data_IF_452349870241
#
_entry.id   IF_452349870241
#
_cell.length_a   1.000
_cell.length_b   1.000
_cell.length_c   1.000
_cell.angle_alpha   90.00
_cell.angle_beta   90.00
_cell.angle_gamma   90.00
#
_symmetry.space_group_name_H-M   'P 1'
#
loop_
_entity.id
_entity.type
_entity.pdbx_description
1 polymer ?
#
# COMPACT_ATOMS: atom_id res chain seq x y z
N UNK A 1 15.90 -13.70 -4.37
CA UNK A 1 16.51 -12.69 -3.89
C UNK A 1 15.83 -11.62 -3.68
N UNK A 2 15.67 -10.78 -2.40
CA UNK A 2 14.51 -10.04 -2.13
C UNK A 2 14.85 -8.76 -3.36
N UNK A 3 13.67 -8.41 -4.05
CA UNK A 3 13.34 -7.57 -5.09
C UNK A 3 12.54 -6.58 -3.92
N UNK A 4 12.68 -5.52 -4.67
CA UNK A 4 12.67 -3.71 -4.16
C UNK A 4 11.81 -3.28 -5.19
N UNK A 5 10.54 -2.36 -4.42
CA UNK A 5 9.37 -1.75 -5.82
C UNK A 5 9.34 -0.44 -4.85
N UNK A 6 8.95 0.20 -5.89
CA UNK A 6 8.52 2.20 -5.48
C UNK A 6 7.05 2.36 -6.02
N UNK A 7 6.30 3.01 -5.75
CA UNK A 7 5.28 3.55 -6.20
C UNK A 7 5.44 4.46 -7.45
N UNK A 8 4.92 4.34 -8.39
CA UNK A 8 5.27 5.43 -8.99
C UNK A 8 4.29 6.44 -9.84
N UNK A 9 3.21 5.90 -9.03
CA UNK A 9 1.28 6.65 -9.61
C UNK A 9 0.54 5.78 -8.62
N UNK A 10 0.00 6.57 -8.15
CA UNK A 10 -1.75 6.42 -6.71
C UNK A 10 -2.37 7.31 -7.05
N UNK A 11 -3.77 7.00 -6.68
CA UNK A 11 -5.31 7.86 -6.88
C UNK A 11 -5.08 8.76 -6.25
N UNK A 12 -4.19 8.89 -5.23
CA UNK A 12 -4.35 10.05 -4.46
C UNK A 12 -3.18 10.80 -4.37
N UNK A 13 -2.18 10.63 -5.43
CA UNK A 13 -1.14 11.31 -5.95
C UNK A 13 0.16 11.07 -5.47
N UNK A 14 0.06 10.42 -4.42
CA UNK A 14 1.45 9.59 -3.71
C UNK A 14 2.54 8.79 -4.57
N UNK A 15 3.78 8.92 -4.70
CA UNK A 15 4.99 8.67 -5.32
C UNK A 15 5.88 8.46 -4.61
N UNK A 16 6.90 7.25 -4.77
CA UNK A 16 7.69 6.82 -3.99
C UNK A 16 7.93 5.71 -2.87
N UNK A 17 8.40 5.89 -2.02
CA UNK A 17 8.86 4.29 -0.91
C UNK A 17 9.47 3.62 -1.27
N UNK A 18 9.76 2.64 -0.62
CA UNK A 18 10.82 1.40 -0.49
C UNK A 18 9.69 0.03 0.17
N UNK A 19 9.32 -0.62 -0.79
CA UNK A 19 9.20 -1.74 -0.75
C UNK A 19 9.46 -3.20 -0.73
N UNK A 20 10.27 -3.67 0.30
CA UNK A 20 10.72 -5.24 -0.13
C UNK A 20 9.84 -6.08 -0.48
N UNK A 21 10.31 -7.29 -1.21
CA UNK A 21 9.39 -8.61 -1.04
C UNK A 21 10.33 -9.92 0.28
N UNK A 22 9.81 -10.08 0.66
CA UNK A 22 9.48 -11.40 1.95
C UNK A 22 10.80 -12.47 1.34
N UNK A 23 10.17 -13.57 0.70
CA UNK A 23 11.42 -14.53 -0.24
C UNK A 23 11.48 -14.69 -1.47
N UNK A 24 10.24 -14.80 -2.32
CA UNK A 24 9.68 -15.09 -3.35
C UNK A 24 10.31 -14.42 -4.68
N UNK A 25 10.60 -12.99 -4.45
CA UNK A 25 10.12 -11.87 -5.54
C UNK A 25 8.78 -11.36 -5.86
N UNK A 26 8.12 -12.24 -5.37
CA UNK A 26 6.28 -11.70 -5.79
C UNK A 26 6.07 -10.29 -5.14
N UNK A 27 5.78 -9.45 -6.35
CA UNK A 27 5.22 -7.72 -5.85
C UNK A 27 3.86 -8.20 -5.10
N UNK A 28 3.47 -8.67 -5.16
CA UNK A 28 2.04 -8.73 -3.95
C UNK A 28 2.47 -8.80 -2.79
N UNK A 29 3.83 -9.15 -2.06
CA UNK A 29 3.94 -8.49 -0.56
C UNK A 29 4.23 -6.65 -0.70
N UNK A 30 5.23 -6.49 -1.70
CA UNK A 30 5.64 -5.17 -1.47
C UNK A 30 4.31 -4.82 -1.90
N UNK A 31 3.04 -4.89 -2.91
CA UNK A 31 1.74 -3.86 -2.74
C UNK A 31 1.31 -3.91 -1.76
N UNK A 32 1.54 -4.63 -0.63
CA UNK A 32 0.49 -4.93 0.57
C UNK A 32 1.09 -4.10 1.27
N UNK A 33 2.11 -3.94 1.50
CA UNK A 33 3.16 -2.98 2.39
C UNK A 33 3.14 -1.65 1.75
N UNK A 34 2.34 -0.65 0.33
CA UNK A 34 2.76 0.08 -0.41
C UNK A 34 1.00 0.57 -0.04
N UNK A 35 0.22 -0.63 -0.24
CA UNK A 35 -1.57 -0.22 0.17
C UNK A 35 -1.56 0.52 2.06
N UNK A 36 -1.33 -0.85 2.55
CA UNK A 36 -0.68 0.12 4.21
C UNK A 36 -0.22 1.18 4.64
N UNK A 37 0.91 1.70 3.44
CA UNK A 37 1.15 3.33 3.28
C UNK A 37 0.65 4.25 3.14
N UNK A 38 -0.54 3.85 2.10
CA UNK A 38 -1.01 5.02 0.99
C UNK A 38 -2.46 4.86 2.26
N UNK A 39 -2.96 3.98 2.81
CA UNK A 39 -3.58 3.77 3.64
C UNK A 39 -4.11 4.93 5.28
N UNK A 40 -2.37 4.63 5.44
CA UNK A 40 -1.71 5.42 6.66
C UNK A 40 -2.53 6.83 6.14
N UNK A 41 -1.94 7.23 5.23
CA UNK A 41 -1.47 8.73 4.74
C UNK A 41 -2.62 9.23 4.54
N UNK A 42 -4.13 8.84 4.37
CA UNK A 42 -5.76 9.28 4.27
C UNK A 42 -6.17 8.85 5.95
N UNK A 43 -5.42 8.14 6.28
CA UNK A 43 -6.12 7.74 7.66
C UNK A 43 -5.77 9.26 8.45
N UNK A 44 -6.77 10.01 9.39
CA UNK A 44 -6.38 10.92 10.32
C UNK A 44 -5.88 10.98 11.23
N UNK A 45 -4.71 10.43 11.19
CA UNK A 45 -3.46 10.17 12.32
C UNK A 45 -2.85 11.91 12.46
N UNK A 46 -3.39 12.83 13.47
CA UNK A 46 -2.83 14.29 13.65
C UNK A 46 -1.65 14.14 13.58
N UNK A 47 -0.85 13.33 14.00
CA UNK A 47 0.94 13.18 14.34
C UNK A 47 1.72 13.05 12.73
N UNK A 48 1.12 12.90 11.96
CA UNK A 48 1.99 13.42 10.22
C UNK A 48 1.74 14.38 9.48
N UNK A 49 2.45 15.53 9.14
CA UNK A 49 2.45 16.84 8.84
C UNK A 49 2.12 16.60 7.38
N UNK A 50 2.20 15.39 6.95
CA UNK A 50 1.91 15.04 5.26
C UNK A 50 0.08 14.55 5.51
N UNK A 51 -0.37 14.29 6.46
CA UNK A 51 -2.14 14.14 6.94
C UNK A 51 -2.94 14.86 5.81
N UNK A 52 -2.54 16.43 6.06
CA UNK A 52 -3.15 17.73 5.91
C UNK A 52 -3.46 17.35 4.03
N UNK A 53 -2.30 16.97 3.44
CA UNK A 53 -2.51 17.09 2.15
C UNK A 53 -3.20 15.34 1.78
N UNK A 54 -3.35 14.39 2.06
CA UNK A 54 -4.20 13.46 1.42
C UNK A 54 -5.69 13.49 2.68
N UNK A 55 -6.00 14.29 3.63
CA UNK A 55 -7.38 14.55 4.21
C UNK A 55 -8.52 13.92 3.39
N UNK A 56 -8.58 14.94 2.30
CA UNK A 56 -9.67 14.59 1.32
C UNK A 56 -10.09 13.11 0.64
N UNK A 57 -9.18 12.48 1.16
CA UNK A 57 -9.16 11.12 0.48
C UNK A 57 -9.72 10.24 1.53
N UNK A 58 -9.92 10.64 2.99
CA UNK A 58 -10.30 10.34 4.47
C UNK A 58 -11.18 8.77 3.67
N UNK A 59 -12.12 9.44 3.01
CA UNK A 59 -13.90 8.45 2.51
C UNK A 59 -13.31 7.63 1.85
N UNK A 60 -11.90 7.41 1.11
CA UNK A 60 -11.68 6.58 -0.08
C UNK A 60 -11.86 5.21 0.47
N UNK A 61 -11.98 3.91 -0.03
CA UNK A 61 -12.45 2.75 0.49
C UNK A 61 -11.37 1.64 -0.43
N UNK A 62 -11.45 2.20 -1.13
CA UNK A 62 -9.92 1.71 -2.20
C UNK A 62 -9.34 3.05 -3.04
N UNK A 63 -8.02 2.16 -3.18
CA UNK A 63 -7.16 3.17 -3.82
C UNK A 63 -6.13 2.34 -4.64
N UNK A 64 -6.21 2.74 -6.23
CA UNK A 64 -5.58 2.65 -7.22
C UNK A 64 -4.09 3.12 -7.19
N UNK A 65 -3.14 1.97 -7.70
CA UNK A 65 -1.80 2.41 -7.22
C UNK A 65 -0.96 1.48 -8.75
N UNK A 66 0.28 2.37 -8.84
CA UNK A 66 1.36 1.60 -9.30
C UNK A 66 2.65 1.32 -8.77
N UNK A 67 3.36 -0.04 -8.92
CA UNK A 67 4.58 -0.27 -8.60
C UNK A 67 5.57 -0.48 -9.24
N UNK A 68 6.23 0.33 -9.11
CA UNK A 68 7.78 -0.64 -10.17
C UNK A 68 9.16 -0.82 -9.68
N UNK A 69 9.45 -2.40 -10.28
CA UNK A 69 10.92 -2.54 -9.57
C UNK A 69 11.79 -1.74 -10.34
N UNK A 70 12.69 -1.43 -8.75
CA UNK A 70 14.00 -0.47 -8.47
C UNK A 70 14.87 -1.51 -8.15
N UNK A 71 15.47 -2.95 -8.12
CA UNK A 71 16.02 -3.79 -7.83
C UNK A 71 17.52 -3.58 -9.03
N UNK A 72 18.54 -3.67 -8.99
CA UNK A 72 19.65 -3.20 -9.79
C UNK A 72 19.64 -4.68 -10.59
N UNK A 73 19.97 -4.53 -12.06
CA UNK A 73 19.63 -5.90 -12.78
C UNK A 73 18.57 -6.49 -12.76
N UNK A 74 17.58 -6.01 -12.78
CA UNK A 74 16.18 -6.89 -12.84
C UNK A 74 15.51 -5.93 -14.14
N UNK A 75 14.45 -6.51 -14.78
CA UNK A 75 14.03 -5.96 -16.15
C UNK A 75 13.31 -4.55 -15.49
N UNK A 76 13.07 -4.02 -14.36
CA UNK A 76 12.40 -2.47 -13.85
C UNK A 76 10.69 -2.95 -14.40
N UNK A 77 10.56 -4.17 -14.14
CA UNK A 77 8.45 -4.15 -13.84
C UNK A 77 7.41 -3.69 -13.78
N UNK A 78 6.68 -3.21 -14.40
CA UNK A 78 5.53 -2.36 -13.26
C UNK A 78 4.20 -2.96 -13.32
N UNK A 79 3.67 -3.10 -12.29
CA UNK A 79 2.24 -3.51 -11.67
C UNK A 79 1.10 -3.29 -11.23
N UNK A 80 -0.07 -2.64 -11.86
CA UNK A 80 -0.99 -2.09 -11.45
C UNK A 80 -1.96 -2.91 -10.32
N UNK A 81 -2.35 -2.06 -9.08
CA UNK A 81 -3.15 -2.85 -8.27
C UNK A 81 -4.30 -2.18 -7.82
N UNK A 82 -5.39 -2.26 -7.52
CA UNK A 82 -6.24 -2.03 -6.45
C UNK A 82 -6.44 -2.70 -5.25
N UNK A 83 -6.42 -1.79 -3.82
CA UNK A 83 -5.93 -2.10 -2.43
C UNK A 83 -7.48 -1.31 -2.54
N UNK A 84 -8.18 -1.91 -1.43
CA UNK A 84 -9.46 -2.37 -0.90
C UNK A 84 -9.50 -2.40 0.82
N UNK A 85 -10.19 -1.63 1.57
CA UNK A 85 -9.91 -1.52 2.89
C UNK A 85 -11.25 -1.90 3.38
N UNK A 86 -11.55 -3.17 3.86
CA UNK A 86 -12.41 -3.99 4.54
C UNK A 86 -12.46 -3.60 5.97
N UNK A 87 -13.66 -3.79 6.33
CA UNK A 87 -13.93 -3.62 8.15
C UNK A 87 -13.75 -4.86 8.23
N UNK A 88 -13.29 -5.41 9.13
CA UNK A 88 -13.03 -6.81 10.14
C UNK A 88 -14.50 -6.80 11.28
N UNK A 89 -15.00 -7.96 10.72
CA UNK A 89 -16.24 -8.40 11.45
C UNK A 89 -15.91 -8.68 12.84
N UNK A 90 -15.08 -9.08 13.18
CA UNK A 90 -14.68 -9.50 14.37
C UNK A 90 -12.98 -8.34 14.36
N UNK A 91 -12.43 -7.45 15.02
CA UNK A 91 -11.48 -6.62 15.46
C UNK A 91 -10.44 -7.98 16.05
N UNK A 92 -9.38 -7.82 15.85
CA UNK A 92 -8.24 -8.61 15.93
C UNK A 92 -7.06 -7.68 16.87
N UNK A 93 -6.85 -8.13 18.09
CA UNK A 93 -6.27 -7.03 19.09
C UNK A 93 -5.05 -7.87 19.12
N UNK A 94 -3.59 -7.88 18.95
CA UNK A 94 -2.17 -8.26 18.86
C UNK A 94 -1.39 -7.32 20.10
N UNK A 95 -1.22 -8.23 21.19
CA UNK A 95 -0.26 -7.24 22.06
C UNK A 95 1.20 -7.47 21.57
N UNK A 96 2.24 -6.79 21.03
CA UNK A 96 3.24 -6.28 20.60
C UNK A 96 4.16 -5.12 21.09
N UNK A 97 4.79 -6.23 21.97
CA UNK A 97 6.21 -5.50 23.29
C UNK A 97 5.58 -4.96 24.30
N UNK A 98 4.52 -5.43 24.71
CA UNK A 98 3.70 -4.62 25.91
C UNK A 98 2.36 -3.90 25.42
N UNK A 99 2.63 -3.45 23.98
CA UNK A 99 1.21 -2.55 23.69
C UNK A 99 0.31 -3.37 22.84
N UNK A 100 -0.66 -3.24 23.29
CA UNK A 100 -2.00 -3.60 22.56
C UNK A 100 -2.63 -2.63 21.36
N UNK A 101 -2.17 -3.26 19.94
CA UNK A 101 -2.46 -2.85 18.42
C UNK A 101 -3.85 -3.74 18.35
N UNK A 102 -5.35 -3.31 18.20
CA UNK A 102 -6.18 -3.57 17.71
C UNK A 102 -6.41 -2.94 16.00
N UNK A 103 -6.44 -3.81 15.39
CA UNK A 103 -6.64 -4.22 13.88
C UNK A 103 -8.06 -4.04 13.92
N UNK A 104 -9.13 -3.37 13.16
CA UNK A 104 -10.40 -2.79 12.93
C UNK A 104 -10.31 -3.23 11.70
N UNK A 105 -9.48 -3.26 10.43
CA UNK A 105 -9.26 -3.41 9.02
C UNK A 105 -8.58 -3.86 8.60
N UNK A 106 -9.02 -5.16 7.33
CA UNK A 106 -8.07 -5.34 6.62
C UNK A 106 -7.80 -4.99 4.85
N UNK A 107 -6.94 -5.11 4.49
CA UNK A 107 -6.23 -4.26 3.27
C UNK A 107 -6.41 -5.85 2.47
N UNK A 108 -7.20 -5.85 1.23
CA UNK A 108 -7.00 -6.43 0.15
C UNK A 108 -6.78 -5.90 -1.18
N UNK A 109 -5.60 -6.43 -1.76
CA UNK A 109 -4.63 -6.25 -3.02
C UNK A 109 -4.96 -6.74 -4.24
N UNK A 110 -5.62 -6.60 -5.05
CA UNK A 110 -5.63 -6.90 -6.36
C UNK A 110 -4.96 -6.37 -7.72
N UNK A 111 -4.47 -7.28 -8.22
CA UNK A 111 -3.46 -7.08 -9.36
C UNK A 111 -4.25 -7.25 -10.42
N UNK A 112 -4.09 -6.00 -11.30
CA UNK A 112 -5.32 -6.14 -12.71
C UNK A 112 -3.82 -6.11 -13.55
N UNK A 113 -4.34 -7.24 -14.69
CA UNK A 113 -3.60 -8.16 -15.60
C UNK A 113 -3.44 -7.10 -17.00
N UNK A 114 -4.35 -6.33 -17.02
CA UNK A 114 -4.48 -5.64 -18.20
C UNK A 114 -4.87 -4.00 -17.61
N UNK A 115 -3.79 -3.03 -17.25
CA UNK A 115 -4.36 -1.68 -17.61
C UNK A 115 -3.30 -1.17 -18.78
N UNK A 116 -3.84 -0.50 -19.67
CA UNK A 116 -3.45 0.38 -20.50
C UNK A 116 -3.57 1.80 -19.43
N UNK A 117 -2.26 1.87 -19.05
CA UNK A 117 -2.40 3.04 -18.27
C UNK A 117 -2.86 4.69 -18.96
N UNK A 118 -4.16 4.88 -18.59
CA UNK A 118 -4.13 6.27 -18.75
C UNK A 118 -4.84 7.00 -17.62
N UNK A 119 -3.91 7.63 -17.13
CA UNK A 119 -4.02 8.77 -15.59
C UNK A 119 -4.37 9.93 -16.36
#
# INVERSE_FOLDING_TARGET
>A
MSRHFTIVGSDIGFEGGRYGTDKSGFPKSAAKRAASVLFLMIENKKNKPEWRKYSKYQSHKSIKFIIAETTRGSNKDSFYYEAISVALKNPVTLNIGGEEITYTRKIVVKKHINASASY
#
